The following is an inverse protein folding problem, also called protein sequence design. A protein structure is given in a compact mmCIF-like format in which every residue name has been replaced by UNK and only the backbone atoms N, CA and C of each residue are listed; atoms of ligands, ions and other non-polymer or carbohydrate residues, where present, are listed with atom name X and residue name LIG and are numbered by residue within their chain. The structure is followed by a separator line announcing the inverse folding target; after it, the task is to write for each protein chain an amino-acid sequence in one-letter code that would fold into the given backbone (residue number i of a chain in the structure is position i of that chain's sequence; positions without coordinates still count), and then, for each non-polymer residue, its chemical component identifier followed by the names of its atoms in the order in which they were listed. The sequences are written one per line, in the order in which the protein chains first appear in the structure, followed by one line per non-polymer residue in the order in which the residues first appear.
data_IF_742845288643
#
_entry.id   IF_742845288643
#
_cell.length_a   1.000
_cell.length_b   1.000
_cell.length_c   1.000
_cell.angle_alpha   90.00
_cell.angle_beta   90.00
_cell.angle_gamma   90.00
#
_symmetry.space_group_name_H-M   'P 1'
#
loop_
_entity.id
_entity.type
_entity.pdbx_description
1 polymer ?
#
# COMPACT_ATOMS: atom_id res chain seq x y z
N UNK A 1 14.40 33.08 12.68
CA UNK A 1 14.68 32.64 13.75
C UNK A 1 12.94 31.76 13.94
N UNK A 2 13.14 30.96 15.03
CA UNK A 2 11.97 30.21 15.19
C UNK A 2 11.17 29.76 14.25
N UNK A 3 11.60 29.38 12.92
CA UNK A 3 10.98 28.34 12.00
C UNK A 3 11.04 27.02 12.07
N UNK A 4 10.15 26.44 11.22
CA UNK A 4 9.82 24.85 11.30
C UNK A 4 10.92 24.44 9.71
N UNK A 5 11.67 23.73 9.12
CA UNK A 5 11.83 22.91 8.42
C UNK A 5 11.81 21.66 8.51
N UNK A 6 10.81 21.22 7.01
CA UNK A 6 10.88 20.02 6.48
C UNK A 6 11.06 19.27 5.59
N UNK A 7 11.70 18.20 5.91
CA UNK A 7 12.57 17.85 4.93
C UNK A 7 11.68 16.34 4.83
N UNK A 8 11.70 16.16 3.34
CA UNK A 8 10.91 15.16 2.80
C UNK A 8 12.05 14.39 1.93
N UNK A 9 11.87 12.66 2.53
CA UNK A 9 12.65 11.76 1.46
C UNK A 9 13.75 11.98 1.94
N UNK A 10 14.64 12.23 3.38
CA UNK A 10 15.86 12.66 3.95
C UNK A 10 17.02 11.42 3.75
N UNK A 11 16.15 10.09 3.32
CA UNK A 11 17.13 9.00 2.98
C UNK A 11 17.41 8.63 1.72
N UNK A 12 17.25 9.74 1.21
CA UNK A 12 17.83 9.96 -0.18
C UNK A 12 18.96 10.90 -0.77
N UNK A 13 18.91 11.70 0.35
CA UNK A 13 20.58 12.40 0.28
C UNK A 13 21.78 11.61 0.83
N UNK A 14 22.33 12.83 -0.29
CA UNK A 14 24.31 11.76 -0.33
C UNK A 14 24.47 12.30 0.76
N UNK A 15 25.50 11.24 1.09
CA UNK A 15 26.42 11.43 2.36
C UNK A 15 27.24 12.34 2.52
N UNK A 16 27.36 13.39 1.66
CA UNK A 16 28.44 14.54 1.24
C UNK A 16 27.16 15.71 2.27
N UNK A 17 26.02 15.46 1.77
CA UNK A 17 24.86 16.88 2.08
C UNK A 17 24.26 16.37 3.62
N UNK A 18 24.62 15.08 3.91
CA UNK A 18 24.19 14.68 5.61
C UNK A 18 25.17 15.16 6.19
N UNK A 19 26.71 15.28 6.18
CA UNK A 19 27.92 15.70 6.53
C UNK A 19 27.70 17.22 7.31
N UNK A 20 26.95 17.89 5.94
CA UNK A 20 26.23 19.30 5.73
C UNK A 20 25.49 19.46 6.86
N UNK A 21 24.37 19.05 6.98
CA UNK A 21 23.01 19.12 7.40
C UNK A 21 23.48 18.83 8.95
N UNK A 22 23.96 17.48 9.39
CA UNK A 22 24.72 17.72 10.87
C UNK A 22 25.16 18.63 11.23
N UNK A 23 26.32 19.68 10.21
CA UNK A 23 26.84 20.93 10.97
C UNK A 23 25.76 21.42 11.29
N UNK A 24 25.15 22.12 10.49
CA UNK A 24 23.59 23.04 10.44
C UNK A 24 23.51 22.78 11.79
N UNK A 25 22.53 21.54 12.01
CA UNK A 25 21.84 21.10 13.51
C UNK A 25 22.93 21.11 14.76
N UNK A 26 24.53 21.10 14.80
CA UNK A 26 25.26 20.72 15.72
C UNK A 26 25.51 22.59 15.70
N UNK A 27 25.96 23.61 15.01
CA UNK A 27 26.20 24.68 14.83
C UNK A 27 25.30 25.50 14.97
N UNK A 28 24.33 25.37 14.17
CA UNK A 28 22.78 26.40 14.49
C UNK A 28 23.50 27.10 13.29
N UNK A 29 24.08 27.28 12.46
CA UNK A 29 24.59 28.28 11.53
C UNK A 29 24.64 27.38 9.63
N UNK A 30 24.72 28.58 9.02
CA UNK A 30 24.69 27.82 7.52
C UNK A 30 25.12 29.05 6.88
N UNK A 31 26.19 28.19 5.51
CA UNK A 31 26.93 29.34 5.04
C UNK A 31 26.48 29.27 3.15
N UNK A 32 26.31 30.22 2.93
CA UNK A 32 25.61 30.13 1.77
C UNK A 32 26.42 29.28 0.54
N UNK A 33 26.42 28.79 -0.56
CA UNK A 33 27.22 28.75 -1.57
C UNK A 33 27.97 29.55 -2.33
N UNK A 34 28.89 29.68 -2.36
CA UNK A 34 29.89 30.93 -2.93
C UNK A 34 29.84 32.18 -1.77
N UNK A 35 29.24 32.15 -0.19
CA UNK A 35 29.57 33.11 0.74
C UNK A 35 31.07 32.45 0.98
N UNK A 36 31.42 33.68 2.16
CA UNK A 36 32.55 33.26 2.82
C UNK A 36 32.24 33.97 4.73
N UNK A 37 30.93 34.13 4.86
CA UNK A 37 30.00 34.11 6.47
C UNK A 37 29.38 33.02 6.76
N UNK A 38 29.49 32.45 7.55
CA UNK A 38 28.31 32.05 8.35
C UNK A 38 27.27 32.73 8.56
N UNK A 39 26.18 32.33 9.11
CA UNK A 39 25.08 32.80 9.56
C UNK A 39 24.33 32.02 10.29
N UNK A 40 24.25 32.39 11.51
CA UNK A 40 23.20 31.77 12.77
C UNK A 40 21.93 31.60 11.76
N UNK A 41 20.99 30.26 12.75
CA UNK A 41 19.85 29.96 12.21
C UNK A 41 19.28 29.49 13.86
N UNK A 42 17.91 29.55 13.44
CA UNK A 42 17.75 28.83 14.20
C UNK A 42 16.15 28.05 13.85
N UNK A 43 15.49 27.05 14.20
CA UNK A 43 14.78 26.18 13.48
C UNK A 43 14.07 25.04 14.29
N UNK A 44 13.20 24.34 14.14
CA UNK A 44 12.73 22.85 14.06
C UNK A 44 13.29 22.26 13.12
N UNK A 45 13.60 21.10 13.00
CA UNK A 45 13.71 20.36 12.02
C UNK A 45 12.05 19.15 12.22
N UNK A 46 12.12 18.56 11.24
CA UNK A 46 10.54 17.58 10.94
C UNK A 46 11.10 17.06 9.71
N UNK A 47 11.84 16.06 9.49
CA UNK A 47 12.12 14.78 8.48
C UNK A 47 11.39 13.85 8.48
N UNK A 48 11.16 13.21 7.20
CA UNK A 48 9.83 12.34 6.36
C UNK A 48 11.06 11.41 5.69
N UNK A 49 10.77 9.97 5.58
CA UNK A 49 11.10 9.11 4.97
C UNK A 49 10.44 7.94 4.46
N UNK A 50 11.12 7.14 3.37
CA UNK A 50 10.30 5.53 3.09
C UNK A 50 11.38 4.73 3.23
N UNK A 51 12.28 5.22 3.57
CA UNK A 51 13.72 4.44 3.51
C UNK A 51 13.57 3.77 5.43
N UNK A 52 14.38 2.93 5.96
CA UNK A 52 14.92 2.25 7.10
C UNK A 52 15.61 2.82 7.76
N UNK A 53 15.88 4.12 8.20
CA UNK A 53 16.79 4.90 8.38
C UNK A 53 18.05 3.80 9.53
N UNK A 54 17.87 3.48 9.98
CA UNK A 54 18.21 2.62 11.24
C UNK A 54 19.29 1.62 10.51
N UNK A 55 18.83 0.97 9.36
CA UNK A 55 19.15 -0.26 8.17
C UNK A 55 20.24 0.04 7.73
N UNK A 56 20.29 1.31 7.08
CA UNK A 56 20.74 1.97 6.56
C UNK A 56 21.89 2.51 7.12
N UNK A 57 21.45 3.03 8.30
CA UNK A 57 22.84 3.22 9.01
C UNK A 57 24.33 1.84 9.53
N UNK A 58 23.55 0.97 9.76
CA UNK A 58 24.16 -0.08 9.80
C UNK A 58 24.94 -0.34 8.32
N UNK A 59 24.45 -0.28 7.57
CA UNK A 59 25.29 -0.61 6.39
C UNK A 59 26.36 0.58 5.46
N UNK A 60 26.26 1.57 6.29
CA UNK A 60 27.05 2.99 6.05
C UNK A 60 26.37 3.63 4.61
N UNK A 61 25.26 3.06 4.61
CA UNK A 61 24.36 4.27 3.16
C UNK A 61 23.63 5.80 3.98
N UNK A 62 23.76 5.59 4.99
CA UNK A 62 23.42 7.10 5.91
C UNK A 62 24.28 6.74 7.34
N UNK A 63 24.34 8.28 7.44
CA UNK A 63 25.28 8.53 8.57
C UNK A 63 24.71 8.46 10.11
N UNK A 64 26.01 7.56 10.96
CA UNK A 64 25.27 6.75 12.12
C UNK A 64 24.64 8.19 13.07
N UNK A 65 25.69 9.05 13.28
CA UNK A 65 25.57 10.25 13.94
C UNK A 65 24.57 11.02 13.44
N UNK A 66 24.33 11.32 12.03
CA UNK A 66 22.76 12.15 11.70
C UNK A 66 21.52 11.38 11.98
N UNK A 67 21.69 10.07 11.88
CA UNK A 67 20.59 9.36 12.38
C UNK A 67 19.89 9.78 13.83
N UNK A 68 21.23 9.26 14.54
CA UNK A 68 20.74 9.65 15.98
C UNK A 68 20.28 11.47 16.54
N UNK A 69 21.17 12.10 15.82
CA UNK A 69 20.40 13.53 15.76
C UNK A 69 19.03 13.71 14.95
N UNK A 70 18.41 13.02 14.22
CA UNK A 70 17.13 13.06 13.66
C UNK A 70 16.46 12.31 14.25
N UNK A 71 16.25 10.76 15.49
CA UNK A 71 15.17 10.13 15.79
C UNK A 71 15.44 10.51 17.14
N UNK A 72 15.59 11.46 17.61
CA UNK A 72 15.02 11.59 19.13
C UNK A 72 13.58 11.46 19.08
N UNK A 73 12.66 11.82 18.23
CA UNK A 73 11.11 11.37 18.53
C UNK A 73 10.76 11.01 16.80
N UNK A 74 10.39 9.87 16.75
CA UNK A 74 9.91 8.82 15.30
C UNK A 74 8.74 8.91 15.74
N UNK A 75 7.80 9.01 14.56
CA UNK A 75 6.37 8.65 14.49
C UNK A 75 6.27 7.73 13.11
N UNK A 76 6.03 6.89 13.41
CA UNK A 76 5.87 5.80 12.39
C UNK A 76 4.25 5.48 11.76
N UNK A 77 4.43 6.06 10.47
CA UNK A 77 2.88 6.43 10.08
C UNK A 77 2.27 5.00 9.32
N UNK A 78 1.25 4.60 10.01
CA UNK A 78 0.98 3.13 9.82
C UNK A 78 0.20 3.29 7.72
N UNK A 79 0.58 2.20 6.90
CA UNK A 79 -0.09 2.42 6.00
C UNK A 79 -1.73 2.28 5.68
N UNK A 80 -2.31 2.54 4.74
CA UNK A 80 -3.92 2.94 4.81
C UNK A 80 -4.46 1.35 4.88
N UNK A 81 -3.67 0.32 4.53
CA UNK A 81 -4.25 -1.07 4.84
C UNK A 81 -4.77 -1.50 6.43
N UNK A 82 -3.52 -0.69 7.20
CA UNK A 82 -3.75 -1.20 8.65
C UNK A 82 -4.23 0.26 9.05
N UNK A 83 -5.63 0.66 8.57
CA UNK A 83 -6.12 1.75 9.18
C UNK A 83 -8.02 1.46 8.65
N UNK A 84 -8.40 0.40 9.08
CA UNK A 84 -9.58 0.03 8.75
C UNK A 84 -10.17 1.01 8.79
N UNK A 85 -11.75 1.31 7.93
CA UNK A 85 -12.23 2.41 7.67
C UNK A 85 -11.44 3.79 6.95
N UNK A 86 -10.29 3.80 7.20
CA UNK A 86 -10.24 5.16 6.70
C UNK A 86 -10.30 5.14 4.84
N UNK A 87 -10.31 4.16 4.02
CA UNK A 87 -10.22 3.98 2.90
C UNK A 87 -12.01 4.55 2.39
N UNK A 88 -12.98 4.17 3.49
CA UNK A 88 -14.12 4.50 2.79
C UNK A 88 -14.50 6.27 3.05
N UNK A 89 -13.47 6.43 4.62
CA UNK A 89 -14.30 8.17 4.22
C UNK A 89 -13.27 9.00 3.65
N UNK A 90 -12.22 8.71 3.19
CA UNK A 90 -10.84 9.01 2.51
C UNK A 90 -11.80 9.41 0.75
N UNK A 91 -12.36 8.12 0.47
CA UNK A 91 -13.03 8.01 -0.94
C UNK A 91 -14.55 9.02 -1.16
N UNK A 92 -15.40 8.87 0.01
CA UNK A 92 -15.93 9.97 -0.12
C UNK A 92 -15.37 11.08 0.21
N UNK A 93 -14.40 11.66 0.78
CA UNK A 93 -13.57 13.03 0.68
C UNK A 93 -12.61 13.52 -0.72
N UNK A 94 -11.77 12.55 -1.61
CA UNK A 94 -11.76 12.51 -2.55
C UNK A 94 -12.92 13.24 -3.49
N UNK A 95 -13.77 12.55 -3.56
CA UNK A 95 -15.30 12.47 -4.91
C UNK A 95 -15.46 13.94 -4.20
N UNK A 96 -16.03 14.16 -3.26
CA UNK A 96 -16.34 15.68 -2.93
C UNK A 96 -15.51 16.28 -3.25
N UNK A 97 -14.16 16.46 -2.94
CA UNK A 97 -12.57 17.08 -3.09
C UNK A 97 -12.88 17.55 -4.68
N UNK A 98 -13.30 16.54 -5.25
CA UNK A 98 -13.60 16.43 -7.26
C UNK A 98 -14.22 17.21 -7.73
N UNK A 99 -15.32 16.93 -7.62
CA UNK A 99 -17.09 16.73 -7.86
C UNK A 99 -16.50 18.77 -7.76
N UNK A 100 -16.40 19.44 -6.63
CA UNK A 100 -16.31 20.42 -6.02
C UNK A 100 -15.27 21.34 -6.80
N UNK A 101 -13.96 20.70 -7.30
CA UNK A 101 -13.41 21.15 -8.14
C UNK A 101 -13.77 21.62 -9.55
N UNK A 102 -14.50 20.70 -10.06
CA UNK A 102 -15.06 20.79 -11.66
C UNK A 102 -16.15 21.11 -11.95
N UNK A 103 -17.20 21.59 -10.54
CA UNK A 103 -18.58 22.18 -10.40
C UNK A 103 -19.28 21.43 -11.39
N UNK A 104 -19.16 20.02 -10.91
CA UNK A 104 -19.75 18.86 -11.39
C UNK A 104 -20.94 18.43 -10.00
N UNK A 105 -22.23 17.80 -10.55
CA UNK A 105 -23.31 17.11 -9.12
C UNK A 105 -22.29 15.82 -8.40
N UNK A 106 -22.33 16.02 -7.34
CA UNK A 106 -22.07 15.12 -5.60
C UNK A 106 -22.34 14.03 -6.86
N UNK A 107 -21.04 13.09 -7.39
CA UNK A 107 -21.67 11.84 -6.89
C UNK A 107 -21.21 10.79 -5.88
N UNK A 108 -21.76 9.40 -5.57
CA UNK A 108 -21.98 8.43 -4.48
C UNK A 108 -21.59 7.12 -5.49
N UNK A 109 -20.61 6.27 -4.15
CA UNK A 109 -20.24 5.00 -4.51
C UNK A 109 -21.04 4.07 -4.49
N UNK A 110 -21.20 3.32 -4.96
CA UNK A 110 -22.26 1.92 -5.12
C UNK A 110 -21.82 1.37 -3.71
N UNK A 111 -22.76 0.08 -2.92
CA UNK A 111 -22.24 -0.53 -1.96
C UNK A 111 -21.53 -1.52 -2.41
N UNK A 112 -21.50 -2.00 -3.55
CA UNK A 112 -20.44 -3.09 -4.39
C UNK A 112 -18.88 -2.13 -4.94
N UNK A 113 -19.07 -1.32 -5.07
CA UNK A 113 -17.96 -0.59 -5.36
C UNK A 113 -17.17 0.29 -3.76
N UNK A 114 -18.08 0.46 -2.91
CA UNK A 114 -17.36 0.67 -1.41
C UNK A 114 -16.51 -1.03 -1.31
N UNK A 115 -17.18 -1.59 -1.10
CA UNK A 115 -16.82 -3.00 -0.92
C UNK A 115 -15.48 -3.81 -1.11
N UNK A 116 -15.11 -3.37 -2.89
CA UNK A 116 -14.01 -3.77 -3.16
C UNK A 116 -13.02 -2.69 -2.69
N UNK A 117 -13.73 -1.01 -2.60
CA UNK A 117 -12.65 -0.48 -2.27
C UNK A 117 -11.70 -0.69 -0.46
N UNK A 118 -12.47 -1.31 -0.04
CA UNK A 118 -12.09 -1.53 1.63
C UNK A 118 -11.69 -2.92 1.36
N UNK A 119 -11.92 -3.98 0.23
CA UNK A 119 -11.11 -5.07 0.41
C UNK A 119 -9.96 -4.99 -0.11
N UNK A 120 -9.55 -3.82 -0.68
CA UNK A 120 -8.48 -3.69 -1.44
C UNK A 120 -6.90 -3.00 -0.36
N UNK A 121 -6.08 -4.12 -0.66
CA UNK A 121 -5.02 -3.45 0.36
C UNK A 121 -4.01 -2.62 0.14
N UNK A 122 -4.32 -1.37 -1.23
CA UNK A 122 -3.87 -0.02 -1.45
C UNK A 122 -2.26 0.09 -1.17
N UNK A 123 -1.46 -0.87 -1.77
CA UNK A 123 -0.24 -0.80 -1.84
C UNK A 123 0.49 0.11 -2.61
N UNK A 124 0.15 1.70 -3.11
CA UNK A 124 0.29 2.97 -3.09
C UNK A 124 -0.57 3.55 -2.13
N UNK A 125 -0.55 2.96 -1.07
CA UNK A 125 -2.01 3.86 0.21
C UNK A 125 -2.94 4.99 -0.92
N UNK A 126 -2.47 6.06 0.48
CA UNK A 126 -3.70 7.40 0.28
C UNK A 126 -3.18 7.94 -1.50
N UNK A 127 -2.38 8.06 -1.82
CA UNK A 127 -1.89 8.06 -3.63
C UNK A 127 -2.52 7.46 -4.73
N UNK A 128 -2.58 5.97 -4.23
CA UNK A 128 -3.34 5.06 -4.96
C UNK A 128 -4.86 5.20 -5.27
N UNK A 129 -5.36 5.43 -3.76
CA UNK A 129 -6.70 5.84 -3.48
C UNK A 129 -7.34 6.93 -4.58
N UNK A 130 -6.51 8.46 -4.07
CA UNK A 130 -6.95 9.59 -4.68
C UNK A 130 -6.91 9.39 -6.49
N UNK A 131 -5.97 8.32 -6.86
CA UNK A 131 -5.86 8.33 -8.04
C UNK A 131 -6.96 7.45 -8.69
N UNK A 132 -7.24 6.43 -7.66
CA UNK A 132 -8.35 5.66 -8.18
C UNK A 132 -9.97 6.44 -8.13
N UNK A 133 -9.99 7.20 -7.11
CA UNK A 133 -11.47 7.87 -7.19
C UNK A 133 -11.55 9.02 -8.33
N UNK A 134 -10.32 9.55 -8.55
CA UNK A 134 -9.71 10.73 -9.81
C UNK A 134 -10.43 9.55 -11.66
N UNK A 135 -10.02 8.55 -11.25
CA UNK A 135 -9.96 7.45 -12.18
C UNK A 135 -11.67 7.33 -12.62
N UNK A 136 -12.58 7.13 -11.45
CA UNK A 136 -13.71 6.29 -11.21
C UNK A 136 -14.94 7.58 -11.65
N UNK A 137 -14.16 9.14 -10.91
CA UNK A 137 -15.43 10.15 -11.73
C UNK A 137 -15.08 10.79 -12.80
N UNK A 138 -13.74 10.45 -13.81
CA UNK A 138 -13.82 10.72 -14.96
C UNK A 138 -14.51 9.48 -15.85
N UNK A 139 -14.55 7.86 -15.31
CA UNK A 139 -15.28 7.04 -16.44
C UNK A 139 -16.69 6.94 -15.90
N UNK A 140 -16.96 7.68 -14.93
CA UNK A 140 -18.66 7.13 -14.19
C UNK A 140 -19.24 8.27 -15.32
N UNK A 141 -20.22 8.08 -15.57
CA UNK A 141 -21.53 8.59 -17.20
C UNK A 141 -22.94 8.31 -15.74
N UNK A 142 -23.37 8.49 -14.64
CA UNK A 142 -24.34 8.10 -13.72
C UNK A 142 -23.84 9.31 -12.61
N UNK A 143 -24.88 9.64 -11.56
CA UNK A 143 -24.78 10.29 -10.22
C UNK A 143 -23.66 9.02 -9.31
N UNK A 144 -23.91 7.85 -9.55
CA UNK A 144 -23.54 6.55 -9.06
C UNK A 144 -22.42 5.90 -9.55
N UNK A 145 -21.16 5.94 -9.13
CA UNK A 145 -19.76 5.40 -9.28
C UNK A 145 -20.63 3.57 -9.03
N UNK A 146 -20.16 2.94 -10.01
CA UNK A 146 -20.80 1.36 -10.10
C UNK A 146 -18.97 0.65 -10.07
N UNK A 147 -18.44 -0.58 -9.36
CA UNK A 147 -17.63 -1.41 -9.86
C UNK A 147 -17.21 -1.04 -11.25
N UNK A 148 -17.64 -1.15 -12.58
CA UNK A 148 -17.35 -1.18 -13.50
C UNK A 148 -16.21 0.22 -13.62
N UNK A 149 -16.89 1.37 -13.20
CA UNK A 149 -16.04 2.76 -13.65
C UNK A 149 -14.57 2.45 -12.49
N UNK A 150 -13.91 1.54 -11.67
CA UNK A 150 -12.88 1.73 -10.89
C UNK A 150 -12.06 1.46 -12.11
N UNK A 151 -11.01 1.79 -11.64
CA UNK A 151 -9.56 1.03 -12.00
C UNK A 151 -9.38 -0.75 -12.11
N UNK A 152 -9.32 -0.92 -13.58
CA UNK A 152 -8.80 -2.46 -13.86
C UNK A 152 -8.41 -3.17 -12.82
N UNK A 153 -7.49 -2.72 -12.09
CA UNK A 153 -6.60 -3.42 -10.77
C UNK A 153 -7.53 -3.40 -9.33
N UNK A 154 -8.43 -2.93 -9.36
CA UNK A 154 -9.58 -2.98 -8.44
C UNK A 154 -10.62 -4.52 -9.09
N UNK A 155 -10.98 -4.25 -9.93
CA UNK A 155 -11.99 -5.37 -10.52
C UNK A 155 -11.46 -6.58 -10.96
N UNK A 156 -10.57 -6.75 -11.35
CA UNK A 156 -9.82 -8.04 -11.21
C UNK A 156 -9.75 -8.92 -10.46
N UNK A 157 -10.40 -9.99 -10.54
CA UNK A 157 -10.03 -10.95 -9.87
C UNK A 157 -9.22 -11.78 -9.51
N UNK A 158 -8.42 -11.72 -10.81
CA UNK A 158 -6.81 -12.07 -10.99
C UNK A 158 -6.05 -11.23 -9.82
N UNK A 159 -6.45 -9.97 -9.33
CA UNK A 159 -5.78 -9.56 -8.50
C UNK A 159 -5.88 -9.82 -6.68
N UNK A 160 -6.95 -9.97 -6.57
CA UNK A 160 -7.62 -10.48 -5.39
C UNK A 160 -6.84 -11.79 -5.05
N UNK A 161 -6.78 -12.56 -6.05
CA UNK A 161 -6.20 -13.76 -5.67
C UNK A 161 -4.64 -13.59 -5.12
N UNK A 162 -3.93 -13.20 -6.44
CA UNK A 162 -2.02 -12.99 -6.43
C UNK A 162 -2.05 -11.51 -5.03
N UNK A 163 -2.76 -11.05 -4.26
CA UNK A 163 -2.18 -10.08 -3.12
C UNK A 163 -2.52 -10.83 -2.00
N UNK A 164 -3.70 -12.09 -1.63
CA UNK A 164 -3.68 -12.65 -0.91
C UNK A 164 -2.44 -13.76 -0.80
N UNK A 165 -1.56 -13.68 -1.94
CA UNK A 165 -0.25 -14.87 -1.69
C UNK A 165 1.15 -14.01 -1.47
N UNK A 166 0.77 -12.33 -1.56
CA UNK A 166 2.37 -11.60 -0.84
C UNK A 166 1.83 -10.94 0.24
N UNK A 167 0.32 -10.85 1.01
CA UNK A 167 0.05 -10.30 1.77
C UNK A 167 0.19 -10.64 3.18
N UNK A 168 1.16 -12.13 3.24
CA UNK A 168 1.52 -12.92 4.22
C UNK A 168 2.94 -12.67 4.65
N UNK A 169 3.71 -12.35 4.23
CA UNK A 169 5.38 -12.00 4.65
C UNK A 169 6.08 -11.07 5.47
N UNK A 170 5.58 -10.80 6.54
CA UNK A 170 6.27 -10.18 7.35
C UNK A 170 6.61 -10.56 8.78
N UNK A 171 6.25 -11.78 8.55
CA UNK A 171 6.78 -12.37 10.51
C UNK A 171 7.26 -13.45 10.16
N UNK A 172 8.42 -14.07 9.88
CA UNK A 172 9.18 -15.01 10.30
C UNK A 172 8.97 -16.31 9.64
N UNK A 173 9.96 -17.30 9.37
CA UNK A 173 10.40 -18.56 9.22
C UNK A 173 9.20 -19.69 8.36
N UNK A 174 10.62 -19.64 7.39
CA UNK A 174 10.46 -20.85 6.25
C UNK A 174 10.08 -22.32 6.76
N UNK A 175 8.74 -21.79 6.15
CA UNK A 175 7.54 -23.02 6.32
C UNK A 175 7.53 -23.19 4.36
N UNK A 176 8.39 -23.67 3.54
CA UNK A 176 8.01 -24.18 2.31
C UNK A 176 6.12 -24.23 1.88
N UNK A 177 5.85 -23.50 1.39
CA UNK A 177 4.46 -23.96 1.01
C UNK A 177 4.11 -25.17 0.85
N UNK A 178 3.63 -26.10 2.06
CA UNK A 178 3.39 -27.50 1.65
C UNK A 178 2.51 -27.50 0.55
N UNK A 179 2.36 -28.36 -0.68
CA UNK A 179 2.04 -28.76 -1.69
C UNK A 179 0.13 -29.15 -1.51
N UNK A 180 0.41 -29.44 -0.31
CA UNK A 180 -1.60 -29.79 0.04
C UNK A 180 -1.77 -28.61 0.17
N UNK A 181 -1.19 -27.15 0.53
CA UNK A 181 -1.63 -25.91 0.98
C UNK A 181 -2.27 -25.26 -0.18
N UNK A 182 -1.21 -25.59 -1.08
CA UNK A 182 -1.61 -24.99 -2.46
C UNK A 182 -2.18 -25.61 -3.34
N UNK A 183 -2.79 -27.16 -3.21
CA UNK A 183 -3.53 -28.09 -4.21
C UNK A 183 -4.73 -27.74 -3.29
N UNK A 184 -5.25 -27.66 -1.97
CA UNK A 184 -6.24 -27.56 -1.09
C UNK A 184 -7.09 -25.95 -2.01
N UNK A 185 -6.27 -25.05 -1.80
CA UNK A 185 -6.87 -23.67 -2.39
C UNK A 185 -6.92 -23.48 -3.53
N UNK A 186 -6.00 -24.47 -4.62
CA UNK A 186 -6.94 -24.64 -6.09
C UNK A 186 -8.03 -25.49 -6.28
N UNK A 187 -8.23 -26.45 -5.35
CA UNK A 187 -9.78 -27.08 -5.81
C UNK A 187 -10.29 -26.08 -4.97
N UNK A 188 -10.51 -25.25 -4.15
CA UNK A 188 -11.56 -24.58 -3.23
C UNK A 188 -12.43 -23.80 -4.64
N UNK A 189 -10.66 -22.76 -4.97
CA UNK A 189 -11.29 -21.98 -6.40
C UNK A 189 -11.95 -22.51 -7.55
N UNK A 190 -11.29 -23.67 -8.13
CA UNK A 190 -11.94 -24.37 -9.22
C UNK A 190 -13.37 -24.83 -8.67
N UNK A 191 -14.10 -25.21 -7.57
CA UNK A 191 -15.19 -25.39 -7.15
C UNK A 191 -15.85 -24.28 -7.31
N UNK A 192 -15.69 -23.17 -6.51
CA UNK A 192 -16.16 -21.86 -6.66
C UNK A 192 -16.48 -21.50 -8.17
N UNK A 193 -15.60 -21.71 -8.70
CA UNK A 193 -15.57 -21.41 -10.44
C UNK A 193 -16.79 -22.10 -11.13
N UNK A 194 -17.04 -23.16 -10.67
CA UNK A 194 -17.59 -24.20 -11.35
C UNK A 194 -18.75 -24.00 -10.94
N UNK A 195 -18.91 -23.57 -9.95
CA UNK A 195 -20.53 -23.23 -8.99
C UNK A 195 -20.86 -24.39 -8.48
N UNK A 196 -19.57 -25.49 -7.56
CA UNK A 196 -19.74 -26.63 -7.49
C UNK A 196 -19.83 -27.79 -8.16
N UNK A 197 -19.88 -27.60 -9.38
CA UNK A 197 -20.04 -28.96 -10.50
C UNK A 197 -18.47 -29.58 -10.77
N UNK A 198 -18.78 -30.39 -9.92
CA UNK A 198 -17.24 -31.38 -9.93
C UNK A 198 -16.93 -31.60 -11.33
N UNK A 199 -17.25 -32.13 -12.89
CA UNK A 199 -17.20 -32.04 -14.35
C UNK A 199 -16.34 -31.12 -14.53
N UNK A 200 -16.85 -29.34 -14.27
CA UNK A 200 -16.31 -28.65 -14.37
C UNK A 200 -15.21 -28.46 -13.72
N UNK A 201 -15.48 -28.23 -12.24
CA UNK A 201 -14.55 -27.60 -11.46
C UNK A 201 -13.24 -28.79 -12.03
N UNK A 202 -13.38 -30.36 -12.36
CA UNK A 202 -12.19 -30.98 -12.58
C UNK A 202 -11.26 -30.05 -14.04
N UNK A 203 -12.54 -30.28 -15.22
CA UNK A 203 -11.76 -29.77 -16.67
C UNK A 203 -11.46 -28.61 -15.91
N UNK A 204 -11.17 -27.56 -15.01
CA UNK A 204 -10.69 -26.29 -14.72
C UNK A 204 -9.35 -26.12 -14.32
N UNK A 205 -9.28 -27.15 -13.28
CA UNK A 205 -7.90 -28.27 -12.53
C UNK A 205 -7.06 -28.46 -14.24
N UNK A 206 -7.78 -28.96 -15.22
CA UNK A 206 -6.89 -29.94 -15.79
C UNK A 206 -7.02 -31.21 -15.56
N UNK A 207 -7.24 -31.70 -14.33
CA UNK A 207 -7.13 -32.80 -13.31
C UNK A 207 -8.66 -34.15 -14.02
N UNK A 208 -8.49 -35.37 -14.55
CA UNK A 208 -9.72 -36.32 -14.69
C UNK A 208 -10.61 -36.38 -13.07
N UNK A 209 -11.89 -36.41 -13.59
CA UNK A 209 -12.82 -36.77 -12.09
C UNK A 209 -12.58 -37.21 -11.12
N UNK A 210 -12.45 -38.54 -11.07
CA UNK A 210 -11.59 -39.60 -10.61
C UNK A 210 -10.58 -38.89 -9.39
N UNK A 211 -9.44 -38.26 -9.89
CA UNK A 211 -8.76 -37.63 -9.38
C UNK A 211 -9.50 -36.59 -8.41
N UNK A 212 -10.01 -35.77 -8.60
CA UNK A 212 -10.70 -35.00 -7.87
C UNK A 212 -11.72 -35.13 -6.91
N UNK A 213 -12.68 -36.47 -7.03
CA UNK A 213 -13.25 -37.00 -6.17
C UNK A 213 -12.26 -37.39 -5.33
N UNK A 214 -11.18 -38.07 -5.78
CA UNK A 214 -10.17 -38.61 -4.29
C UNK A 214 -9.46 -37.56 -3.38
N UNK A 215 -9.47 -36.35 -4.02
CA UNK A 215 -8.69 -35.30 -3.42
C UNK A 215 -9.68 -34.68 -2.48
N UNK A 216 -11.11 -34.23 -2.86
CA UNK A 216 -11.84 -33.60 -2.09
C UNK A 216 -12.19 -34.76 -0.81
N UNK A 217 -12.61 -36.12 -1.23
CA UNK A 217 -12.58 -36.99 -0.04
C UNK A 217 -11.27 -37.12 1.32
N UNK A 218 -10.01 -37.14 0.31
CA UNK A 218 -8.66 -36.77 0.89
C UNK A 218 -8.95 -35.71 2.08
N UNK A 219 -9.66 -34.03 1.48
CA UNK A 219 -9.82 -32.94 2.45
C UNK A 219 -10.96 -32.85 2.99
N UNK A 220 -11.62 -34.03 3.13
CA UNK A 220 -12.79 -34.03 4.18
C UNK A 220 -13.98 -33.02 3.66
N UNK A 221 -14.85 -33.29 2.13
CA UNK A 221 -15.35 -32.15 1.52
C UNK A 221 -16.53 -33.05 1.23
N UNK A 222 -17.28 -33.92 2.52
CA UNK A 222 -18.00 -35.01 2.90
C UNK A 222 -19.55 -34.33 2.70
N UNK A 223 -20.00 -33.38 1.88
CA UNK A 223 -21.49 -32.68 1.48
C UNK A 223 -21.46 -32.23 0.29
N UNK A 224 -20.75 -32.27 -0.92
CA UNK A 224 -21.01 -32.08 -1.50
C UNK A 224 -21.00 -33.50 -2.61
#
# INVERSE_FOLDING_TARGET
QGGTLFLDEIGDMPLELQAVLLRVLEDKEVMRIGGRRYKKVDFRLIAATNKPLDEMAKENLFREDLYFRLSVLSIQLPPLRNREHDAELLSGYFIRKYCKKVGSKLRTLSPEAQKIIMAYNWPGNIRQLESAMSFALNMTQSDVIEPKDLPEYLTSTKNLVKINFIANDEEKTEEILSLRKLEKAAIDLALIHAHNSIPRAAALLGISKATLYRKLKEYNYDQL
#
